data_IF_700428796141
#
_entry.id   IF_700428796141
#
_cell.length_a   1.000
_cell.length_b   1.000
_cell.length_c   1.000
_cell.angle_alpha   90.00
_cell.angle_beta   90.00
_cell.angle_gamma   90.00
#
_symmetry.space_group_name_H-M   'P 1'
#
loop_
_entity.id
_entity.type
_entity.pdbx_description
1 polymer ?
#
# COMPACT_ATOMS: atom_id res chain seq x y z
N UNK A 1 -26.46 -11.98 26.00
CA UNK A 1 -26.44 -10.03 25.67
C UNK A 1 -27.24 -9.51 25.83
N UNK A 2 -27.12 -8.38 26.12
CA UNK A 2 -28.49 -7.46 25.96
C UNK A 2 -28.83 -7.04 24.88
N UNK A 3 -30.35 -6.74 23.46
CA UNK A 3 -30.47 -6.88 22.35
C UNK A 3 -29.80 -5.34 22.16
N UNK A 4 -29.69 -4.49 23.20
CA UNK A 4 -28.91 -3.18 22.47
C UNK A 4 -27.24 -3.58 22.43
N UNK A 5 -26.59 -4.32 22.99
CA UNK A 5 -25.08 -4.46 22.86
C UNK A 5 -24.96 -4.87 21.72
N UNK A 6 -26.24 -6.23 21.13
CA UNK A 6 -25.98 -6.84 19.76
C UNK A 6 -26.18 -5.91 18.99
N UNK A 7 -27.35 -4.54 18.94
CA UNK A 7 -27.74 -4.06 18.08
C UNK A 7 -26.02 -2.97 18.12
N UNK A 8 -25.77 -2.14 18.43
CA UNK A 8 -24.42 -1.35 18.60
C UNK A 8 -23.63 -1.74 17.92
N UNK A 9 -23.29 -3.41 18.01
CA UNK A 9 -22.22 -4.26 17.21
C UNK A 9 -22.62 -4.22 15.82
N UNK A 10 -23.84 -4.43 15.61
CA UNK A 10 -24.67 -4.49 14.31
C UNK A 10 -24.08 -3.55 13.57
N UNK A 11 -24.73 -2.40 14.01
CA UNK A 11 -24.00 -0.28 13.72
C UNK A 11 -22.44 -0.57 13.39
N UNK A 12 -21.47 -0.68 14.19
CA UNK A 12 -20.21 -0.74 13.95
C UNK A 12 -20.13 -1.69 12.64
N UNK A 13 -20.60 -3.13 12.30
CA UNK A 13 -20.44 -3.98 11.10
C UNK A 13 -20.52 -3.43 10.43
N UNK A 14 -21.87 -2.55 10.14
CA UNK A 14 -22.91 -1.66 8.56
C UNK A 14 -21.79 -0.65 8.48
N UNK A 15 -21.60 -0.10 9.58
CA UNK A 15 -20.90 1.23 9.23
C UNK A 15 -19.39 1.06 8.27
N UNK A 16 -18.81 -0.27 8.99
CA UNK A 16 -17.37 -0.61 8.64
C UNK A 16 -17.52 -1.46 7.27
N UNK A 17 -18.55 -2.07 7.10
CA UNK A 17 -18.82 -2.74 5.34
C UNK A 17 -19.20 -1.55 4.57
N UNK A 18 -19.69 -0.66 4.67
CA UNK A 18 -19.87 0.17 3.63
C UNK A 18 -18.70 0.90 3.77
N UNK A 19 -17.95 1.42 4.38
CA UNK A 19 -16.40 1.87 3.95
C UNK A 19 -15.40 1.23 3.41
N UNK A 20 -15.56 -0.54 3.58
CA UNK A 20 -14.84 -1.34 2.72
C UNK A 20 -15.25 -1.27 1.35
N UNK A 21 -16.80 -1.31 1.31
CA UNK A 21 -17.39 -1.05 -0.35
C UNK A 21 -16.83 0.03 -0.98
N UNK A 22 -16.79 1.39 -0.14
CA UNK A 22 -16.30 2.41 -1.69
C UNK A 22 -14.38 2.08 -1.45
N UNK A 23 -13.87 1.36 -0.60
CA UNK A 23 -12.27 1.56 -0.94
C UNK A 23 -12.03 0.66 -1.59
N UNK A 24 -10.96 1.11 -2.84
CA UNK A 24 -10.64 1.01 -3.62
C UNK A 24 -9.06 -0.16 -3.25
N UNK A 25 -8.29 0.34 -2.12
CA UNK A 25 -7.87 -0.68 -1.93
C UNK A 25 -8.04 -1.20 -0.20
N UNK A 26 -7.58 -2.19 0.02
CA UNK A 26 -7.92 -2.97 1.54
C UNK A 26 -6.71 -3.88 1.64
N UNK A 27 -5.75 -3.34 2.54
CA UNK A 27 -4.40 -3.90 2.68
C UNK A 27 -4.75 -4.64 4.42
N UNK A 28 -4.17 -5.87 4.48
CA UNK A 28 -4.70 -6.54 5.79
C UNK A 28 -2.91 -6.97 6.57
N UNK A 29 -3.01 -6.24 7.70
CA UNK A 29 -1.60 -6.51 7.99
C UNK A 29 -1.17 -6.73 9.73
N UNK A 30 -0.40 -7.45 9.77
CA UNK A 30 0.14 -7.78 11.21
C UNK A 30 1.06 -6.53 11.98
N UNK A 31 0.65 -6.08 12.89
CA UNK A 31 1.24 -5.06 13.26
C UNK A 31 1.71 -5.34 15.09
N UNK A 32 1.97 -6.67 15.33
CA UNK A 32 1.98 -7.23 16.99
C UNK A 32 3.94 -6.81 16.75
N UNK A 33 4.10 -6.45 17.55
CA UNK A 33 5.26 -6.15 18.45
C UNK A 33 6.36 -5.04 17.50
N UNK A 34 5.18 -3.64 17.42
CA UNK A 34 5.33 -2.16 17.20
C UNK A 34 5.42 -1.67 18.25
N UNK A 35 6.09 -0.70 18.98
CA UNK A 35 6.25 0.25 19.62
C UNK A 35 5.52 1.48 19.45
N UNK A 36 4.65 2.08 20.45
CA UNK A 36 3.17 3.15 20.51
C UNK A 36 3.93 4.04 19.06
N UNK A 37 5.19 4.35 19.71
CA UNK A 37 5.91 5.55 18.88
C UNK A 37 5.65 5.23 17.11
N UNK A 38 6.06 4.46 17.26
CA UNK A 38 6.12 3.56 15.44
C UNK A 38 4.83 3.49 14.79
N UNK A 39 3.75 2.72 15.69
CA UNK A 39 2.12 2.92 14.93
C UNK A 39 1.63 4.32 14.98
N UNK A 40 2.18 5.31 15.94
CA UNK A 40 1.75 6.52 15.88
C UNK A 40 2.29 7.15 14.47
N UNK A 41 3.66 7.16 14.44
CA UNK A 41 4.42 7.61 12.74
C UNK A 41 3.57 7.05 11.86
N UNK A 42 3.82 5.71 11.77
CA UNK A 42 2.67 4.67 10.44
C UNK A 42 1.13 5.39 10.12
N UNK A 43 0.42 5.47 11.58
CA UNK A 43 -0.85 6.25 11.09
C UNK A 43 -0.66 7.51 10.74
N UNK A 44 0.16 8.65 10.82
CA UNK A 44 0.30 9.48 10.64
C UNK A 44 0.74 9.91 9.39
N UNK A 45 1.86 8.98 8.68
CA UNK A 45 2.04 8.87 7.28
C UNK A 45 0.93 8.48 6.54
N UNK A 46 0.14 7.54 6.75
CA UNK A 46 -0.68 6.79 5.91
C UNK A 46 -2.12 7.57 6.17
N UNK A 47 -2.38 8.70 6.85
CA UNK A 47 -3.45 10.16 7.07
C UNK A 47 -3.06 11.30 6.21
N UNK A 48 -1.28 11.26 6.38
CA UNK A 48 -1.12 12.49 5.54
C UNK A 48 -1.25 11.95 3.52
N UNK A 49 -1.24 10.66 3.42
CA UNK A 49 -1.66 10.27 2.14
C UNK A 49 -2.70 9.42 1.88
N UNK A 50 -4.08 10.23 2.99
CA UNK A 50 -5.91 9.92 3.10
C UNK A 50 -6.14 8.11 2.96
N UNK A 51 -4.76 7.87 3.66
CA UNK A 51 -5.04 6.20 3.83
C UNK A 51 -5.75 6.07 5.26
N UNK A 52 -6.92 5.34 5.45
CA UNK A 52 -7.15 4.87 6.63
C UNK A 52 -6.46 3.94 7.45
N UNK A 53 -6.00 3.58 8.98
CA UNK A 53 -5.83 2.69 9.15
C UNK A 53 -6.73 1.72 10.41
N UNK A 54 -7.45 1.45 10.55
CA UNK A 54 -8.27 0.63 11.51
C UNK A 54 -7.66 -0.89 12.23
N UNK A 55 -7.72 -1.06 13.84
CA UNK A 55 -7.50 -2.18 14.19
C UNK A 55 -9.34 -2.51 14.50
N UNK A 56 -9.52 -3.42 14.18
CA UNK A 56 -10.68 -4.57 14.42
C UNK A 56 -10.86 -5.35 14.90
N UNK A 57 -12.34 -6.12 15.75
CA UNK A 57 -11.89 -7.75 15.77
C UNK A 57 -12.16 -8.25 14.66
N UNK A 58 -11.35 -9.55 14.45
CA UNK A 58 -11.55 -10.40 13.81
C UNK A 58 -13.03 -10.91 13.30
N UNK A 59 -13.50 -11.07 13.99
CA UNK A 59 -14.92 -11.43 14.02
C UNK A 59 -16.15 -10.32 13.48
N UNK A 60 -15.83 -9.22 13.86
CA UNK A 60 -16.37 -7.84 12.77
C UNK A 60 -15.62 -7.71 11.56
N UNK A 61 -13.98 -7.81 11.41
CA UNK A 61 -14.05 -8.29 10.01
C UNK A 61 -14.60 -8.76 9.18
N UNK A 62 -14.86 -10.21 9.65
CA UNK A 62 -15.21 -11.21 8.93
C UNK A 62 -16.84 -10.69 8.02
N UNK A 63 -17.19 -10.53 9.38
CA UNK A 63 -18.45 -10.12 9.12
C UNK A 63 -19.19 -9.08 8.00
N UNK A 64 -18.28 -7.42 8.29
CA UNK A 64 -17.99 -6.76 7.19
C UNK A 64 -17.70 -7.00 6.08
N UNK A 65 -16.91 -7.85 5.80
CA UNK A 65 -16.06 -8.46 4.26
C UNK A 65 -17.05 -9.45 3.64
N UNK A 66 -18.08 -10.03 4.51
CA UNK A 66 -19.28 -10.69 4.00
C UNK A 66 -20.42 -10.02 3.12
N UNK A 67 -20.77 -8.88 4.62
CA UNK A 67 -21.64 -7.49 4.09
C UNK A 67 -20.99 -7.04 3.07
N UNK A 68 -19.54 -6.76 2.54
CA UNK A 68 -19.28 -5.44 1.75
C UNK A 68 -18.85 -7.08 0.54
N UNK A 69 -19.12 -7.84 0.42
CA UNK A 69 -19.42 -9.03 -0.68
C UNK A 69 -17.90 -9.10 -1.24
N UNK A 70 -17.01 -9.70 -0.14
CA UNK A 70 -15.68 -9.45 -0.24
C UNK A 70 -15.10 -10.73 0.16
N UNK A 71 -14.84 -11.98 -0.58
CA UNK A 71 -14.48 -13.00 -0.54
C UNK A 71 -13.18 -13.63 -0.57
N UNK A 72 -12.54 -14.37 0.07
CA UNK A 72 -11.60 -14.74 0.07
C UNK A 72 -10.12 -14.40 1.06
N UNK A 73 -10.80 -13.47 2.00
CA UNK A 73 -9.91 -12.95 2.39
C UNK A 73 -10.17 -13.33 4.62
N UNK A 74 -11.17 -14.11 4.45
CA UNK A 74 -11.23 -14.80 5.38
C UNK A 74 -9.69 -15.71 6.08
N UNK A 75 -8.97 -16.12 5.55
CA UNK A 75 -7.63 -16.90 5.98
C UNK A 75 -6.89 -15.63 6.30
N UNK A 76 -6.73 -14.25 6.39
CA UNK A 76 -5.95 -13.67 6.64
C UNK A 76 -6.63 -12.60 7.81
N UNK A 77 -7.56 -13.27 8.05
CA UNK A 77 -8.13 -12.32 9.46
C UNK A 77 -8.02 -13.72 10.60
N UNK A 78 -6.82 -14.07 10.79
CA UNK A 78 -6.64 -14.71 11.89
C UNK A 78 -5.53 -14.16 12.77
N UNK A 79 -5.22 -13.79 13.93
CA UNK A 79 -4.42 -13.19 14.93
C UNK A 79 -4.39 -11.41 15.08
N UNK A 80 -2.92 -10.91 15.51
CA UNK A 80 -3.55 -9.17 15.33
C UNK A 80 -3.40 -9.33 13.93
N UNK A 81 -4.98 -8.13 13.92
CA UNK A 81 -4.86 -7.34 12.53
C UNK A 81 -5.41 -6.72 12.54
N UNK A 82 -4.44 -5.62 11.33
CA UNK A 82 -5.15 -4.40 11.23
C UNK A 82 -5.14 -4.08 9.41
N UNK A 83 -6.55 -3.32 9.36
CA UNK A 83 -7.04 -3.48 8.04
C UNK A 83 -6.91 -1.48 7.82
N UNK A 84 -5.95 -1.53 6.68
CA UNK A 84 -5.43 -0.51 6.23
C UNK A 84 -6.53 -0.39 4.83
N UNK A 85 -6.71 0.56 4.71
CA UNK A 85 -8.27 1.01 3.10
C UNK A 85 -8.08 2.52 3.05
N UNK A 86 -8.29 2.74 1.34
CA UNK A 86 -8.15 3.86 1.29
C UNK A 86 -9.45 4.02 0.18
N UNK A 87 -9.75 5.23 -0.20
CA UNK A 87 -11.21 5.25 -0.90
C UNK A 87 -10.03 6.38 -2.24
N UNK A 88 -9.37 6.64 -2.22
CA UNK A 88 -8.26 7.68 -3.54
C UNK A 88 -8.48 6.33 -4.59
N UNK A 89 -8.53 6.93 -5.65
CA UNK A 89 -8.54 5.88 -6.88
C UNK A 89 -7.20 6.56 -7.58
N UNK A 90 -6.89 7.72 -7.56
CA UNK A 90 -5.48 8.11 -7.88
C UNK A 90 -4.57 7.62 -7.78
N UNK A 91 -4.25 7.45 -6.10
CA UNK A 91 -3.05 6.32 -5.70
C UNK A 91 -3.37 5.61 -5.45
N UNK A 92 -3.67 4.19 -5.68
CA UNK A 92 -4.29 2.63 -5.07
C UNK A 92 -2.95 2.14 -4.80
N UNK A 93 -1.66 2.69 -5.05
CA UNK A 93 -0.32 1.91 -4.36
C UNK A 93 -0.11 1.94 -3.15
N UNK A 94 -0.29 3.68 -3.05
CA UNK A 94 -0.09 3.97 -1.41
C UNK A 94 -0.17 3.66 -0.34
N UNK A 95 -0.94 3.11 -0.52
CA UNK A 95 -0.84 2.40 1.37
C UNK A 95 -0.27 0.72 1.27
N UNK A 96 0.45 0.27 -0.03
CA UNK A 96 1.39 -0.94 0.20
C UNK A 96 2.56 -0.09 -0.07
N UNK A 97 3.10 1.07 -0.51
CA UNK A 97 4.05 1.41 -0.29
C UNK A 97 4.35 1.94 0.65
N UNK A 98 3.51 2.56 1.06
CA UNK A 98 3.88 2.57 2.43
C UNK A 98 4.56 1.59 3.79
N UNK A 99 2.85 0.92 3.71
CA UNK A 99 3.56 -0.71 4.38
C UNK A 99 4.62 -1.55 3.61
N UNK A 100 5.32 -1.67 2.66
CA UNK A 100 6.40 -2.03 2.63
C UNK A 100 6.76 -1.61 3.00
N UNK A 101 7.12 0.00 3.05
CA UNK A 101 8.44 0.60 3.47
C UNK A 101 8.70 0.03 5.23
N UNK A 102 7.63 -0.11 5.81
CA UNK A 102 7.32 -0.51 7.40
C UNK A 102 8.08 -1.32 7.35
N UNK A 103 7.51 -2.68 6.80
CA UNK A 103 7.77 -3.95 6.38
C UNK A 103 9.62 -4.12 6.26
N UNK A 104 10.15 -3.28 5.53
CA UNK A 104 11.56 -3.03 5.03
C UNK A 104 12.58 -2.57 6.45
N UNK A 105 11.70 -1.51 7.07
CA UNK A 105 12.02 -1.03 8.40
C UNK A 105 12.12 -1.68 10.16
N UNK A 106 10.84 -2.30 9.75
CA UNK A 106 10.73 -3.03 10.90
C UNK A 106 10.80 -4.53 10.67
N UNK A 107 11.12 -5.68 11.07
CA UNK A 107 10.70 -7.32 10.55
C UNK A 107 10.05 -7.92 10.91
N UNK A 108 8.92 -7.05 12.35
CA UNK A 108 7.57 -7.49 12.94
C UNK A 108 6.72 -7.04 12.49
N UNK A 109 6.82 -6.26 11.28
CA UNK A 109 4.86 -6.08 10.17
C UNK A 109 5.33 -6.77 9.27
N UNK A 110 3.93 -7.62 9.04
CA UNK A 110 3.84 -8.51 8.23
C UNK A 110 2.95 -8.41 7.22
N UNK A 111 3.10 -8.36 5.79
CA UNK A 111 1.73 -8.14 4.91
C UNK A 111 1.42 -9.57 4.97
N UNK A 112 -0.14 -10.12 5.71
CA UNK A 112 -0.88 -10.95 5.13
C UNK A 112 -1.77 -10.98 3.52
N UNK A 113 -1.78 -9.89 2.95
CA UNK A 113 -3.29 -10.02 1.88
C UNK A 113 -3.38 -8.79 1.70
N UNK A 114 -4.48 -8.69 0.78
CA UNK A 114 -5.24 -7.85 0.29
C UNK A 114 -6.49 -7.81 -0.47
N UNK A 115 -6.87 -6.65 -1.37
CA UNK A 115 -7.78 -6.27 -2.20
C UNK A 115 -7.66 -5.20 -2.61
N UNK A 116 -6.94 -5.46 -4.00
CA UNK A 116 -7.04 -3.91 -5.19
C UNK A 116 -7.95 -4.24 -6.20
N UNK A 117 -8.79 -2.93 -6.18
CA UNK A 117 -9.37 -2.70 -7.44
C UNK A 117 -10.66 -4.14 -7.57
N UNK A 118 -11.21 -4.91 -6.13
CA UNK A 118 -11.97 -6.11 -6.09
C UNK A 118 -11.24 -7.30 -6.47
N UNK A 119 -9.98 -7.54 -6.69
CA UNK A 119 -9.39 -8.54 -7.02
C UNK A 119 -8.61 -9.08 -5.54
N UNK A 120 -8.74 -10.16 -5.42
CA UNK A 120 -7.96 -10.76 -4.28
C UNK A 120 -6.11 -10.73 -4.69
N UNK A 121 -5.01 -10.00 -3.69
CA UNK A 121 -3.90 -10.11 -4.16
C UNK A 121 -2.91 -10.59 -3.23
N UNK A 122 -2.29 -11.44 -3.31
CA UNK A 122 -1.04 -11.92 -2.44
C UNK A 122 -0.27 -11.17 -1.69
N UNK A 123 0.44 -11.29 -1.21
CA UNK A 123 1.83 -10.70 -0.49
C UNK A 123 3.14 -10.13 -1.37
N UNK A 124 3.14 -11.24 -2.21
CA UNK A 124 4.15 -10.99 -3.26
C UNK A 124 4.18 -10.29 -4.41
N UNK A 125 2.48 -10.43 -5.04
CA UNK A 125 1.82 -9.33 -5.56
C UNK A 125 2.14 -7.93 -5.32
N UNK A 126 1.85 -7.73 -3.82
CA UNK A 126 1.39 -6.30 -2.68
C UNK A 126 2.92 -5.50 -2.90
N UNK A 127 3.71 -6.18 -2.76
CA UNK A 127 5.51 -6.27 -2.73
C UNK A 127 5.72 -5.86 -4.15
N UNK A 128 5.40 -6.23 -5.14
CA UNK A 128 5.62 -5.78 -6.64
C UNK A 128 5.00 -4.24 -6.55
N UNK A 129 3.70 -4.44 -6.54
CA UNK A 129 2.64 -3.22 -6.65
C UNK A 129 3.51 -2.00 -5.56
N UNK A 130 3.99 -2.39 -4.22
CA UNK A 130 5.04 -1.17 -3.41
C UNK A 130 5.87 -1.03 -4.56
N UNK A 131 6.78 -1.64 -5.55
CA UNK A 131 7.81 -1.20 -5.90
C UNK A 131 7.23 -0.17 -7.01
N UNK A 132 6.30 -0.08 -7.31
CA UNK A 132 5.81 0.67 -8.10
C UNK A 132 5.72 2.65 -7.79
N UNK A 133 6.09 3.45 -8.87
CA UNK A 133 6.11 4.91 -7.80
C UNK A 133 5.16 5.42 -7.63
N UNK A 134 4.57 6.65 -6.96
CA UNK A 134 3.51 7.04 -7.29
C UNK A 134 3.24 7.91 -8.27
N UNK A 135 2.15 8.06 -8.28
CA UNK A 135 1.46 8.77 -9.61
C UNK A 135 2.99 10.10 -10.52
N UNK A 136 3.19 10.90 -9.64
CA UNK A 136 3.90 11.72 -10.15
C UNK A 136 5.46 10.91 -10.30
N UNK A 137 5.91 9.89 -9.57
CA UNK A 137 7.11 8.86 -10.27
C UNK A 137 7.09 8.58 -11.29
N UNK A 138 5.77 7.66 -12.00
CA UNK A 138 5.39 7.30 -13.08
C UNK A 138 5.38 8.25 -13.74
N UNK A 139 4.95 9.82 -14.01
CA UNK A 139 5.22 10.53 -15.12
C UNK A 139 6.61 10.80 -15.05
N UNK A 140 7.55 11.29 -13.90
CA UNK A 140 9.09 10.94 -14.58
C UNK A 140 9.58 10.28 -15.31
N UNK A 141 9.28 8.99 -14.66
CA UNK A 141 9.68 7.34 -15.48
C UNK A 141 9.51 8.50 -16.89
N UNK A 142 8.16 7.99 -17.02
CA UNK A 142 7.52 8.39 -19.02
C UNK A 142 7.89 9.33 -19.41
N UNK A 143 8.86 10.62 -18.75
CA UNK A 143 9.51 11.38 -19.39
C UNK A 143 10.94 11.17 -19.25
N UNK A 144 11.30 10.77 -18.67
CA UNK A 144 12.69 9.74 -18.41
C UNK A 144 12.57 8.99 -19.39
N UNK A 145 11.81 8.28 -20.33
CA UNK A 145 12.36 7.20 -21.20
C UNK A 145 11.59 7.78 -22.67
N UNK A 146 10.95 9.13 -23.03
CA UNK A 146 10.78 9.96 -24.07
C UNK A 146 12.32 10.74 -23.92
N UNK A 147 12.86 10.65 -23.42
CA UNK A 147 14.45 11.72 -23.22
C UNK A 147 15.40 10.88 -23.25
N UNK A 148 15.03 9.45 -23.32
CA UNK A 148 16.42 8.51 -23.08
C UNK A 148 16.87 8.68 -24.30
N UNK A 149 17.15 8.51 -25.28
CA UNK A 149 17.55 8.78 -26.94
C UNK A 149 18.18 10.12 -26.96
N UNK A 150 17.88 11.18 -27.06
CA UNK A 150 18.42 12.43 -26.75
C UNK A 150 19.72 12.35 -25.70
N UNK A 151 19.72 11.84 -24.75
CA UNK A 151 20.38 11.77 -23.61
C UNK A 151 21.39 10.58 -23.74
N UNK A 152 21.27 9.49 -24.45
CA UNK A 152 22.49 8.57 -25.16
C UNK A 152 23.15 9.03 -25.71
N UNK A 153 22.81 9.92 -26.69
CA UNK A 153 23.34 10.60 -27.85
C UNK A 153 24.09 11.63 -27.59
N UNK A 154 23.79 12.61 -26.32
CA UNK A 154 24.54 13.25 -25.70
C UNK A 154 26.11 12.67 -25.31
N UNK A 155 25.52 11.59 -24.39
CA UNK A 155 26.23 10.58 -23.33
C UNK A 155 27.47 10.35 -24.71
N UNK A 156 27.25 9.51 -25.93
CA UNK A 156 27.71 9.35 -26.79
C UNK A 156 28.84 10.08 -27.64
N UNK A 157 28.09 11.53 -27.98
CA UNK A 157 28.87 12.62 -28.07
C UNK A 157 30.05 12.83 -27.19
N UNK A 158 29.94 13.06 -26.05
CA UNK A 158 30.81 13.45 -25.16
C UNK A 158 32.15 12.48 -24.67
N UNK A 159 31.12 11.43 -24.81
CA UNK A 159 32.46 10.06 -24.76
C UNK A 159 33.51 10.30 -25.92
N UNK A 160 33.09 10.60 -27.13
CA UNK A 160 33.76 10.73 -28.13
C UNK A 160 34.81 12.33 -27.60
N UNK A 161 34.29 12.91 -27.33
CA UNK A 161 35.10 14.37 -26.96
C UNK A 161 36.46 13.76 -25.99
N UNK A 162 35.61 13.58 -24.82
CA UNK A 162 36.73 12.79 -23.62
C UNK A 162 37.88 11.82 -24.44
N UNK A 163 37.47 11.10 -25.59
CA UNK A 163 38.78 10.30 -25.99
C UNK A 163 38.86 10.67 -26.82
N UNK A 164 39.12 11.84 -27.69
CA UNK A 164 39.69 12.37 -28.67
C UNK A 164 40.54 13.40 -27.82
N UNK A 165 39.73 13.88 -26.06
CA UNK A 165 40.96 14.94 -25.97
C UNK A 165 41.94 13.89 -24.93
N UNK A 166 41.82 12.95 -24.31
CA UNK A 166 43.25 11.84 -24.05
C UNK A 166 44.44 11.68 -25.31
N UNK A 167 43.15 11.20 -26.10
CA UNK A 167 44.94 10.87 -27.29
C UNK A 167 45.27 12.22 -28.16
N UNK A 168 45.03 13.04 -27.54
CA UNK A 168 46.04 14.74 -27.62
C UNK A 168 46.40 15.15 -26.78
N UNK A 169 46.55 14.56 -25.45
CA UNK A 169 47.64 14.50 -24.50
C UNK A 169 48.99 13.47 -24.13
N UNK A 170 48.72 12.89 -25.07
CA UNK A 170 50.04 11.91 -25.29
C UNK A 170 50.80 12.53 -26.44
#
# INVERSE_FOLDING_TARGET
>A
MSKAAIAEKEKLVDAFAEELKSAKAILVINYLGLTVEEVTNMRKELRDNDVKMKVIKNTYLKRAAAKAGIEGLDDTFVGPTAVIYTDNADDITEPARIVSKYEDDFDVIEIKGGMLEGKLTSKDEIKELASIPGLEGLLSMLVSVLQAPVRDFAYAVKAVAESKDEDSAE
#
